data_IF_184917960354
#
_entry.id   IF_184917960354
#
_cell.length_a   1.000
_cell.length_b   1.000
_cell.length_c   1.000
_cell.angle_alpha   90.00
_cell.angle_beta   90.00
_cell.angle_gamma   90.00
#
_symmetry.space_group_name_H-M   'P 1'
#
loop_
_entity.id
_entity.type
_entity.pdbx_description
1 polymer ?
#
# COMPACT_ATOMS: atom_id res chain seq x y z
N UNK A 1 11.77 33.51 12.48
CA UNK A 1 13.48 32.37 13.45
C UNK A 1 12.69 31.31 14.19
N UNK A 2 11.37 31.79 14.63
CA UNK A 2 11.05 30.19 15.55
C UNK A 2 10.87 28.51 14.74
N UNK A 3 10.42 29.27 13.58
CA UNK A 3 10.01 28.01 12.44
C UNK A 3 11.75 27.25 12.53
N UNK A 4 12.93 27.78 11.95
CA UNK A 4 13.81 27.69 11.77
C UNK A 4 14.74 26.52 13.16
N UNK A 5 14.01 26.99 14.19
CA UNK A 5 14.58 26.44 15.75
C UNK A 5 13.38 25.56 15.77
N UNK A 6 12.29 25.31 15.38
CA UNK A 6 11.46 23.94 15.26
C UNK A 6 11.60 23.49 13.96
N UNK A 7 12.45 23.47 13.29
CA UNK A 7 12.57 22.30 12.17
C UNK A 7 14.36 21.41 12.82
N UNK A 8 14.94 22.39 13.70
CA UNK A 8 16.52 21.45 14.24
C UNK A 8 16.02 20.85 14.94
N UNK A 9 14.64 21.32 16.16
CA UNK A 9 14.20 20.46 17.55
C UNK A 9 13.38 19.00 16.77
N UNK A 10 12.60 19.01 15.72
CA UNK A 10 12.25 17.72 14.84
C UNK A 10 13.47 17.26 14.54
N UNK A 11 14.62 17.33 13.76
CA UNK A 11 15.48 17.01 13.12
C UNK A 11 15.97 15.65 14.10
N UNK A 12 16.71 16.98 15.45
CA UNK A 12 17.02 16.42 16.77
C UNK A 12 16.22 15.01 17.44
N UNK A 13 14.95 15.37 17.69
CA UNK A 13 14.26 14.50 17.87
C UNK A 13 14.50 12.87 16.83
N UNK A 14 14.42 13.47 15.51
CA UNK A 14 14.44 12.14 14.58
C UNK A 14 15.53 11.46 14.92
N UNK A 15 16.89 12.15 14.86
CA UNK A 15 18.19 11.35 14.97
C UNK A 15 18.07 10.61 16.60
N UNK A 16 17.44 10.96 17.61
CA UNK A 16 17.47 10.56 19.20
C UNK A 16 16.74 8.91 18.92
N UNK A 17 15.39 9.22 17.79
CA UNK A 17 14.58 8.18 17.98
C UNK A 17 15.34 7.07 16.97
N UNK A 18 16.31 7.34 16.03
CA UNK A 18 16.58 6.56 15.09
C UNK A 18 18.09 5.91 16.13
N UNK A 19 18.84 6.41 16.93
CA UNK A 19 19.48 5.93 17.45
C UNK A 19 19.06 5.18 19.09
N UNK A 20 18.03 5.60 19.04
CA UNK A 20 17.33 4.90 20.38
C UNK A 20 16.82 3.89 20.19
N UNK A 21 16.51 3.26 18.68
CA UNK A 21 15.92 2.09 18.00
C UNK A 21 17.28 0.84 17.90
N UNK A 22 17.29 0.68 18.95
CA UNK A 22 17.54 -0.61 18.84
C UNK A 22 16.83 -2.07 18.01
N UNK A 23 17.37 -1.42 16.63
CA UNK A 23 16.50 -2.30 15.66
C UNK A 23 17.63 -3.40 16.26
N UNK A 24 16.74 -5.00 16.58
CA UNK A 24 17.09 -6.12 16.37
C UNK A 24 17.08 -6.49 15.03
N UNK A 25 17.52 -7.31 14.46
CA UNK A 25 17.77 -7.96 13.18
C UNK A 25 16.43 -8.55 12.21
N UNK A 26 15.45 -7.44 11.66
CA UNK A 26 14.12 -7.70 11.44
C UNK A 26 14.16 -9.00 10.30
N UNK A 27 14.17 -9.99 10.32
CA UNK A 27 13.88 -11.10 9.63
C UNK A 27 12.87 -11.17 9.41
N UNK A 28 12.64 -10.72 7.75
CA UNK A 28 11.74 -10.34 6.87
C UNK A 28 11.54 -12.06 6.26
N UNK A 29 10.51 -12.76 5.91
CA UNK A 29 10.32 -14.09 5.30
C UNK A 29 10.14 -13.36 4.09
N UNK A 30 9.80 -12.32 3.98
CA UNK A 30 10.14 -11.20 2.10
C UNK A 30 11.00 -11.73 1.42
N UNK A 31 10.99 -12.50 -0.04
CA UNK A 31 12.27 -12.43 -0.55
C UNK A 31 12.24 -10.96 -1.04
N UNK A 32 13.71 -10.32 -1.36
CA UNK A 32 13.98 -8.95 -1.67
C UNK A 32 13.51 -9.06 -2.95
N UNK A 33 13.00 -8.03 -4.15
CA UNK A 33 12.26 -8.11 -5.18
C UNK A 33 13.76 -7.69 -6.13
N UNK A 34 13.66 -8.53 -6.89
CA UNK A 34 15.08 -8.12 -8.34
C UNK A 34 14.48 -6.70 -8.74
N UNK A 35 13.75 -6.24 -9.04
CA UNK A 35 12.83 -5.11 -9.42
C UNK A 35 11.38 -4.65 -9.19
N UNK A 36 10.50 -4.33 -9.89
CA UNK A 36 9.17 -3.83 -10.11
C UNK A 36 8.70 -4.81 -10.76
N UNK A 37 7.53 -5.91 -10.26
CA UNK A 37 7.18 -7.35 -11.04
C UNK A 37 5.96 -6.57 -12.07
N UNK A 38 6.35 -7.24 -13.55
CA UNK A 38 5.78 -6.67 -14.50
C UNK A 38 4.11 -6.90 -14.54
N UNK A 39 3.61 -7.69 -13.47
CA UNK A 39 2.13 -8.32 -13.70
C UNK A 39 1.63 -6.83 -12.50
N UNK A 40 0.96 -6.81 -12.21
CA UNK A 40 -0.25 -5.05 -11.59
C UNK A 40 -0.54 -6.26 -10.84
N UNK A 41 -0.65 -7.31 -10.40
CA UNK A 41 -1.04 -7.78 -9.03
C UNK A 41 -0.23 -8.00 -8.09
N UNK A 42 1.01 -8.69 -8.32
CA UNK A 42 1.89 -8.86 -7.67
C UNK A 42 3.01 -7.42 -7.43
N UNK A 43 2.87 -6.58 -8.08
CA UNK A 43 3.33 -5.05 -7.95
C UNK A 43 2.54 -4.91 -6.62
N UNK A 44 0.75 -4.72 -6.72
CA UNK A 44 -0.01 -4.47 -5.71
C UNK A 44 0.17 -5.26 -4.45
N UNK A 45 0.31 -6.46 -4.47
CA UNK A 45 0.58 -7.06 -3.50
C UNK A 45 2.01 -7.15 -2.49
N UNK A 46 3.06 -6.63 -3.40
CA UNK A 46 4.01 -6.85 -2.60
C UNK A 46 4.51 -5.23 -2.17
N UNK A 47 3.90 -4.14 -2.66
CA UNK A 47 3.79 -2.71 -1.80
C UNK A 47 2.65 -3.04 -0.63
N UNK A 48 1.44 -3.82 -0.45
CA UNK A 48 0.75 -4.48 0.50
C UNK A 48 1.97 -4.41 1.44
N UNK A 49 2.61 -5.54 1.36
CA UNK A 49 3.06 -6.86 2.11
C UNK A 49 4.38 -5.74 2.63
N UNK A 50 5.26 -4.72 1.92
CA UNK A 50 5.93 -3.87 2.45
C UNK A 50 5.29 -2.78 3.60
N UNK A 51 3.98 -2.72 3.38
CA UNK A 51 3.31 -1.47 4.28
C UNK A 51 3.27 -2.57 5.81
N UNK A 52 2.92 -3.77 5.48
CA UNK A 52 2.97 -4.90 6.42
C UNK A 52 4.43 -4.77 7.22
N UNK A 53 5.11 -4.97 6.66
CA UNK A 53 6.83 -5.13 7.20
C UNK A 53 7.28 -3.42 7.82
N UNK A 54 6.87 -2.62 7.33
CA UNK A 54 7.13 -1.72 8.12
C UNK A 54 6.71 -1.24 9.44
N UNK A 55 5.33 -1.61 9.40
CA UNK A 55 4.54 -1.35 10.56
C UNK A 55 5.18 -2.91 11.39
N UNK A 56 5.38 -4.20 11.38
CA UNK A 56 5.99 -5.02 12.30
C UNK A 56 7.02 -4.29 12.88
N UNK A 57 8.06 -4.03 11.84
CA UNK A 57 9.21 -3.38 12.15
C UNK A 57 10.02 -2.28 12.93
N UNK A 58 8.24 -1.91 13.03
CA UNK A 58 8.19 -0.55 13.72
C UNK A 58 9.03 1.00 13.24
N UNK A 59 9.42 0.82 11.53
CA UNK A 59 9.91 1.82 10.80
C UNK A 59 9.32 3.25 10.19
N UNK A 60 7.73 2.80 10.41
CA UNK A 60 7.33 3.89 10.25
C UNK A 60 6.15 4.03 10.96
N UNK A 61 5.51 5.08 11.55
CA UNK A 61 4.40 5.07 11.89
C UNK A 61 2.69 5.88 11.12
N UNK A 62 3.12 6.28 9.79
CA UNK A 62 2.15 6.65 8.74
C UNK A 62 2.58 6.15 7.63
N UNK A 63 1.64 5.84 6.75
CA UNK A 63 1.91 5.40 5.38
C UNK A 63 0.98 5.89 4.52
N UNK A 64 1.84 7.19 3.26
CA UNK A 64 0.86 6.89 2.20
C UNK A 64 0.94 6.52 0.67
N UNK A 65 0.09 6.24 0.49
CA UNK A 65 -0.19 4.91 -0.40
C UNK A 65 -1.06 5.29 -2.03
N UNK A 66 0.26 5.59 -3.07
CA UNK A 66 -1.09 5.65 -4.36
C UNK A 66 -1.18 4.13 -5.20
N UNK A 67 -2.47 3.41 -4.59
CA UNK A 67 -2.71 2.11 -5.56
C UNK A 67 -2.75 2.65 -7.07
N UNK A 68 -3.11 3.43 -7.55
CA UNK A 68 -3.09 3.36 -9.15
C UNK A 68 -2.80 5.18 -9.25
N UNK A 69 -2.02 5.16 -10.25
CA UNK A 69 -2.23 6.34 -11.23
C UNK A 69 -3.77 7.32 -12.53
N UNK A 70 -4.00 8.26 -12.19
CA UNK A 70 -5.58 8.37 -12.55
C UNK A 70 -5.19 8.61 -14.38
N UNK A 71 -4.35 8.62 -14.83
CA UNK A 71 -3.98 8.64 -16.16
C UNK A 71 -3.12 7.49 -16.26
N UNK A 72 -3.71 6.12 -15.80
CA UNK A 72 -3.19 4.77 -16.15
C UNK A 72 -3.84 4.15 -17.18
N UNK A 73 -3.07 3.86 -18.48
CA UNK A 73 -3.03 3.13 -19.90
C UNK A 73 -3.13 1.86 -19.63
N UNK A 74 -3.31 1.79 -18.43
CA UNK A 74 -3.09 -0.25 -17.85
C UNK A 74 -4.14 -1.29 -18.68
N UNK A 75 -3.90 -2.15 -19.23
CA UNK A 75 -5.34 -2.99 -18.95
C UNK A 75 -4.85 -4.55 -17.74
N UNK A 76 -6.32 -5.02 -18.09
CA UNK A 76 -6.37 -6.46 -17.15
C UNK A 76 -7.28 -7.71 -17.89
N UNK A 77 -6.42 -8.42 -19.16
CA UNK A 77 -6.87 -9.19 -20.01
C UNK A 77 -6.77 -10.47 -18.69
N UNK A 78 -6.34 -10.76 -17.44
CA UNK A 78 -6.38 -12.01 -16.84
C UNK A 78 -7.63 -11.72 -16.04
N UNK A 79 -8.59 -10.58 -16.58
CA UNK A 79 -9.79 -10.80 -15.80
C UNK A 79 -10.82 -10.12 -17.01
N UNK A 80 -10.40 -10.51 -18.16
CA UNK A 80 -11.04 -10.32 -19.45
C UNK A 80 -11.25 -8.88 -20.09
N UNK A 81 -10.15 -7.94 -19.32
CA UNK A 81 -10.80 -6.29 -19.71
C UNK A 81 -9.42 -5.96 -20.43
N UNK A 82 -9.26 -6.15 -21.76
CA UNK A 82 -8.10 -5.62 -22.10
C UNK A 82 -8.45 -4.38 -22.74
N UNK A 83 -9.45 -3.52 -22.61
CA UNK A 83 -9.44 -2.34 -23.16
C UNK A 83 -8.32 -1.67 -21.72
N UNK A 84 -8.06 -0.34 -22.02
CA UNK A 84 -7.12 0.68 -21.02
C UNK A 84 -8.29 1.09 -19.75
N UNK A 85 -7.28 1.10 -18.97
CA UNK A 85 -8.23 1.23 -17.54
C UNK A 85 -8.78 2.70 -17.72
N UNK A 86 -8.40 4.12 -17.41
CA UNK A 86 -8.53 5.26 -17.80
C UNK A 86 -9.84 5.55 -18.67
N UNK A 87 -9.60 5.44 -20.25
CA UNK A 87 -10.69 5.38 -20.93
C UNK A 87 -12.21 4.81 -20.53
N UNK A 88 -11.68 3.48 -20.14
CA UNK A 88 -13.30 2.74 -19.41
C UNK A 88 -13.77 3.68 -18.36
N UNK A 89 -13.11 4.11 -17.81
CA UNK A 89 -14.03 4.65 -16.31
C UNK A 89 -14.46 5.75 -16.91
N UNK A 90 -14.22 6.69 -18.19
CA UNK A 90 -14.53 7.76 -19.28
C UNK A 90 -16.29 6.88 -20.01
N UNK A 91 -16.76 6.30 -18.76
CA UNK A 91 -18.07 5.74 -19.11
C UNK A 91 -19.38 5.73 -20.16
N UNK A 92 -19.46 7.07 -19.81
CA UNK A 92 -20.79 7.70 -20.39
C UNK A 92 -22.22 6.84 -20.21
N UNK A 93 -22.32 6.23 -18.99
CA UNK A 93 -23.23 5.38 -18.44
C UNK A 93 -23.52 4.52 -19.95
N UNK A 94 -22.76 3.95 -20.56
CA UNK A 94 -22.39 2.58 -21.61
C UNK A 94 -22.53 1.41 -20.71
N UNK A 95 -23.14 0.84 -20.63
CA UNK A 95 -23.57 -0.65 -19.47
C UNK A 95 -22.20 -1.63 -19.70
N UNK A 96 -21.56 -2.03 -20.82
CA UNK A 96 -20.68 -2.73 -20.78
C UNK A 96 -19.53 -1.98 -20.21
N UNK A 97 -19.13 -0.65 -20.70
CA UNK A 97 -18.45 0.12 -19.63
C UNK A 97 -18.45 -0.22 -18.34
N UNK A 98 -19.44 0.29 -17.62
CA UNK A 98 -19.67 0.06 -16.50
C UNK A 98 -19.50 -1.18 -15.83
N UNK A 99 -19.93 -2.21 -16.49
CA UNK A 99 -19.40 -3.22 -16.31
C UNK A 99 -18.24 -3.81 -16.06
N UNK A 100 -16.97 -3.35 -17.19
CA UNK A 100 -15.72 -3.04 -17.41
C UNK A 100 -15.12 -3.00 -15.99
N UNK A 101 -15.49 -1.51 -15.43
CA UNK A 101 -15.21 -1.04 -14.28
C UNK A 101 -14.92 -1.09 -13.04
N UNK A 102 -16.52 -1.92 -13.35
CA UNK A 102 -16.76 -2.52 -11.88
C UNK A 102 -15.87 -3.31 -11.92
N UNK A 103 -15.16 -4.73 -12.92
CA UNK A 103 -14.84 -5.75 -12.90
C UNK A 103 -13.34 -5.29 -12.00
N UNK A 104 -12.70 -4.32 -12.82
CA UNK A 104 -11.55 -3.55 -12.38
C UNK A 104 -11.49 -3.32 -11.26
N UNK A 105 -12.65 -2.66 -10.37
CA UNK A 105 -12.99 -2.12 -8.92
C UNK A 105 -12.76 -3.07 -8.06
N UNK A 106 -13.05 -4.60 -8.72
CA UNK A 106 -13.24 -5.80 -7.85
C UNK A 106 -11.93 -6.30 -7.97
N UNK A 107 -11.60 -6.47 -8.91
CA UNK A 107 -10.00 -6.65 -8.81
C UNK A 107 -9.02 -6.20 -7.91
N UNK A 108 -9.20 -4.88 -8.03
CA UNK A 108 -8.37 -4.05 -6.83
C UNK A 108 -9.04 -4.11 -5.24
N UNK A 109 -9.92 -3.83 -5.05
CA UNK A 109 -10.38 -4.77 -3.78
C UNK A 109 -9.68 -6.06 -3.26
N UNK A 110 -9.67 -6.72 -4.23
CA UNK A 110 -9.66 -8.30 -4.15
C UNK A 110 -7.45 -8.45 -3.00
N UNK A 111 -7.28 -7.43 -3.43
CA UNK A 111 -5.51 -7.03 -2.82
C UNK A 111 -5.61 -6.42 -1.60
N UNK A 112 -6.63 -5.52 -1.59
CA UNK A 112 -7.23 -4.89 -0.16
C UNK A 112 -7.64 -6.00 0.92
N UNK A 113 -8.75 -6.36 0.29
CA UNK A 113 -9.42 -7.50 1.19
C UNK A 113 -8.11 -8.68 1.41
N UNK A 114 -7.08 -9.10 0.78
CA UNK A 114 -6.00 -10.17 0.93
C UNK A 114 -5.01 -9.32 1.83
N UNK A 115 -4.99 -7.55 1.64
CA UNK A 115 -3.91 -7.03 2.71
C UNK A 115 -4.63 -6.55 3.97
N UNK A 116 -5.63 -6.37 4.43
CA UNK A 116 -6.64 -6.73 5.44
C UNK A 116 -6.59 -7.68 6.34
N UNK A 117 -6.65 -9.32 5.70
CA UNK A 117 -6.03 -10.53 6.17
C UNK A 117 -5.31 -10.17 6.81
N UNK A 118 -4.16 -10.59 5.78
CA UNK A 118 -2.07 -10.29 6.87
C UNK A 118 -1.95 -9.80 7.49
N UNK A 119 -2.76 -8.21 7.86
CA UNK A 119 -2.84 -7.65 9.20
C UNK A 119 -3.25 -7.89 9.71
N UNK A 120 -4.45 -8.41 9.70
CA UNK A 120 -4.91 -9.29 10.96
C UNK A 120 -4.74 -10.50 11.33
N UNK A 121 -3.83 -11.50 10.74
CA UNK A 121 -3.02 -12.25 11.23
C UNK A 121 -1.55 -12.40 11.40
N UNK A 122 -1.73 -10.63 11.17
CA UNK A 122 0.00 -10.32 11.96
C UNK A 122 -0.05 -9.47 13.32
N UNK A 123 0.69 -10.37 14.65
CA UNK A 123 1.10 -10.15 15.69
C UNK A 123 1.28 -8.75 16.16
N UNK A 124 0.64 -7.78 17.19
CA UNK A 124 1.10 -6.24 17.51
C UNK A 124 0.54 -6.32 19.02
N UNK A 125 2.08 -7.15 19.69
CA UNK A 125 1.64 -6.78 21.23
C UNK A 125 0.51 -8.38 21.48
N UNK A 126 -0.49 -8.00 22.10
CA UNK A 126 -1.73 -8.76 23.24
C UNK A 126 -2.71 -8.89 21.46
N UNK A 127 -2.66 -7.78 20.32
CA UNK A 127 -3.95 -8.00 19.60
C UNK A 127 -3.39 -8.14 17.58
N UNK A 128 -3.61 -7.91 16.83
CA UNK A 128 -3.05 -7.67 15.58
C UNK A 128 -3.05 -6.65 15.61
N UNK A 129 -2.26 -6.28 14.00
CA UNK A 129 -1.63 -4.77 13.68
C UNK A 129 -3.11 -4.41 13.02
N UNK A 130 -4.01 -5.04 12.38
CA UNK A 130 -5.21 -4.23 12.27
C UNK A 130 -6.02 -4.00 13.61
N UNK A 131 -6.15 -4.53 14.34
CA UNK A 131 -6.66 -4.04 15.61
C UNK A 131 -6.09 -2.34 16.14
N UNK A 132 -4.63 -1.76 15.66
CA UNK A 132 -4.38 -1.10 16.12
C UNK A 132 -3.73 -0.08 14.94
N UNK A 133 -4.47 -0.42 13.80
CA UNK A 133 -4.34 0.49 12.13
C UNK A 133 -5.35 1.10 11.81
N UNK A 134 -5.83 2.34 11.40
CA UNK A 134 -6.49 3.00 11.05
C UNK A 134 -5.97 3.07 9.08
N UNK A 135 -6.55 2.21 8.71
CA UNK A 135 -6.58 2.55 6.74
C UNK A 135 -8.16 3.54 6.12
N UNK A 136 -7.47 4.41 5.83
CA UNK A 136 -8.24 5.54 5.39
C UNK A 136 -8.51 5.14 3.52
N UNK A 137 -9.25 5.02 2.63
CA UNK A 137 -9.25 4.94 1.47
C UNK A 137 -10.11 6.17 0.94
N UNK A 138 -9.28 6.92 -0.10
CA UNK A 138 -10.06 7.64 -0.69
C UNK A 138 -10.35 7.78 -2.33
#
# INVERSE_FOLDING_TARGET
>A
MDQYLETIREIERQIQRTEASDTEEFVSDIESPIGVPAEFGDHARLLYDLQILALQADITRVISFQFTRELNNRTYPQIGVPEPHHPTSHHGNDPVKVEKIAKIGQYHMTFFAEFLEKLKMTPDGDDSLLDNTVYLLW
#
